data_IF_672130697358
#
_entry.id   IF_672130697358
#
_cell.length_a   1.000
_cell.length_b   1.000
_cell.length_c   1.000
_cell.angle_alpha   90.00
_cell.angle_beta   90.00
_cell.angle_gamma   90.00
#
_symmetry.space_group_name_H-M   'P 1'
#
loop_
_entity.id
_entity.type
_entity.pdbx_description
1 polymer ?
#
# COMPACT_ATOMS: atom_id res chain seq x y z
N UNK A 1 49.62 10.29 15.67
CA UNK A 1 48.11 10.45 14.14
C UNK A 1 46.87 10.05 15.56
N UNK A 2 45.98 10.88 15.64
CA UNK A 2 45.02 10.39 15.71
C UNK A 2 44.14 9.68 14.47
N UNK A 3 42.84 9.01 14.27
CA UNK A 3 41.77 8.70 14.63
C UNK A 3 41.35 7.99 15.21
N UNK A 4 40.38 7.46 16.33
CA UNK A 4 39.15 6.81 16.72
C UNK A 4 38.03 7.78 16.61
N UNK A 5 37.26 7.46 16.47
CA UNK A 5 36.01 7.15 17.40
C UNK A 5 34.55 6.16 15.95
N UNK A 6 34.42 5.12 16.67
CA UNK A 6 33.50 4.42 16.11
C UNK A 6 32.11 5.15 16.87
N UNK A 7 31.57 6.15 16.28
CA UNK A 7 30.39 6.76 17.18
C UNK A 7 29.20 5.57 16.48
N UNK A 8 29.19 4.78 18.12
CA UNK A 8 27.90 4.09 17.88
C UNK A 8 26.84 5.16 18.36
N UNK A 9 26.44 5.33 17.27
CA UNK A 9 25.18 6.66 16.93
C UNK A 9 23.70 5.29 18.10
N UNK A 10 23.25 5.96 19.09
CA UNK A 10 22.45 5.96 20.01
C UNK A 10 21.40 5.81 19.27
N UNK A 11 20.07 4.93 19.18
CA UNK A 11 18.89 4.76 18.16
C UNK A 11 18.53 6.41 18.37
N UNK A 12 18.47 7.37 17.57
CA UNK A 12 17.84 8.46 17.62
C UNK A 12 16.30 8.49 17.81
N UNK A 13 15.71 8.79 19.21
CA UNK A 13 14.32 9.03 19.30
C UNK A 13 13.56 10.27 18.53
N UNK A 14 13.15 9.90 17.57
CA UNK A 14 12.81 10.62 16.55
C UNK A 14 11.39 10.69 17.09
N UNK A 15 11.20 11.97 18.05
CA UNK A 15 9.85 12.20 18.36
C UNK A 15 8.71 12.49 17.14
N UNK A 16 9.43 12.89 15.66
CA UNK A 16 8.22 13.33 14.71
C UNK A 16 7.39 12.69 14.48
N UNK A 17 6.02 13.84 14.48
CA UNK A 17 4.75 12.89 14.36
C UNK A 17 4.76 12.09 12.93
N UNK A 18 4.13 11.47 13.09
CA UNK A 18 4.13 10.06 11.74
C UNK A 18 2.98 11.19 10.84
N UNK A 19 3.88 11.66 9.80
CA UNK A 19 3.22 12.29 8.51
C UNK A 19 2.25 11.18 7.82
N UNK A 20 1.05 11.88 6.80
CA UNK A 20 0.16 11.31 6.04
C UNK A 20 1.71 10.21 5.17
N UNK A 21 2.21 10.78 4.18
CA UNK A 21 3.30 10.23 3.00
C UNK A 21 3.75 9.01 3.49
N UNK A 22 4.29 8.90 5.47
CA UNK A 22 4.90 8.19 5.10
C UNK A 22 3.95 6.71 5.74
N UNK A 23 2.85 7.29 5.94
CA UNK A 23 1.37 5.91 5.65
C UNK A 23 1.47 5.49 4.27
N UNK A 24 1.45 6.57 3.49
CA UNK A 24 1.07 5.79 2.03
C UNK A 24 2.41 5.26 1.83
N UNK A 25 3.33 5.35 1.70
CA UNK A 25 4.60 4.76 1.17
C UNK A 25 4.09 3.49 2.30
N UNK A 26 4.03 3.00 3.46
CA UNK A 26 4.04 1.59 4.19
C UNK A 26 3.11 1.10 3.63
N UNK A 27 1.81 1.65 3.59
CA UNK A 27 0.64 0.95 2.81
C UNK A 27 1.23 0.45 1.71
N UNK A 28 1.69 1.02 0.37
CA UNK A 28 2.23 0.35 -0.65
C UNK A 28 3.36 -0.87 -0.57
N UNK A 29 4.27 -0.41 0.73
CA UNK A 29 4.92 -1.65 0.76
C UNK A 29 4.29 -3.15 1.33
N UNK A 30 3.30 -2.53 2.35
CA UNK A 30 2.62 -3.76 3.03
C UNK A 30 1.61 -4.44 1.85
N UNK A 31 1.48 -3.79 0.75
CA UNK A 31 0.26 -4.15 -0.22
C UNK A 31 0.98 -5.15 -1.04
N UNK A 32 2.38 -4.93 -1.29
CA UNK A 32 3.40 -5.21 -2.58
C UNK A 32 3.73 -6.61 -1.95
N UNK A 33 3.87 -7.37 -0.50
CA UNK A 33 4.25 -8.44 0.11
C UNK A 33 3.25 -9.50 -0.35
N UNK A 34 1.69 -8.89 -0.78
CA UNK A 34 1.07 -9.92 -1.24
C UNK A 34 1.55 -10.52 -2.56
N UNK A 35 2.43 -9.86 -3.12
CA UNK A 35 2.83 -10.67 -4.53
C UNK A 35 4.10 -10.34 -5.11
N UNK A 36 5.01 -11.38 -3.72
CA UNK A 36 5.92 -11.64 -3.79
C UNK A 36 6.70 -12.03 -4.62
N UNK A 37 5.80 -13.06 -5.10
CA UNK A 37 6.31 -13.94 -6.36
C UNK A 37 6.13 -13.58 -7.49
N UNK A 38 6.12 -12.23 -7.86
CA UNK A 38 5.49 -11.68 -8.72
C UNK A 38 6.93 -10.22 -8.82
N UNK A 39 6.84 -9.40 -7.76
CA UNK A 39 7.90 -8.38 -7.66
C UNK A 39 8.89 -8.73 -6.34
N UNK A 40 10.05 -8.23 -6.74
CA UNK A 40 11.28 -8.14 -5.87
C UNK A 40 11.38 -6.57 -5.23
N UNK A 41 10.77 -6.72 -3.84
CA UNK A 41 10.73 -5.38 -3.45
C UNK A 41 12.28 -4.94 -2.95
N UNK A 42 12.84 -3.52 -3.23
CA UNK A 42 14.04 -3.30 -3.36
C UNK A 42 14.48 -2.25 -2.19
N UNK A 43 13.63 -0.79 -2.08
CA UNK A 43 14.19 -0.04 -1.16
C UNK A 43 12.17 0.73 -0.96
N UNK A 44 12.54 1.15 0.31
CA UNK A 44 11.05 2.13 0.86
C UNK A 44 11.75 3.05 1.15
N UNK A 45 11.37 4.38 0.54
CA UNK A 45 11.82 5.41 0.89
C UNK A 45 10.62 6.26 1.51
N UNK A 46 10.81 7.75 2.18
CA UNK A 46 9.97 9.02 2.97
C UNK A 46 10.82 10.25 2.57
N UNK A 47 10.73 10.27 1.75
CA UNK A 47 11.62 11.85 0.99
C UNK A 47 11.06 13.33 1.56
N UNK A 48 11.75 13.96 2.36
CA UNK A 48 11.47 15.51 2.44
C UNK A 48 11.58 16.34 1.43
N UNK A 49 10.39 16.53 0.27
CA UNK A 49 10.38 17.00 -0.68
C UNK A 49 11.02 18.98 -0.45
N UNK A 50 10.08 19.21 0.51
CA UNK A 50 9.72 21.08 1.23
C UNK A 50 9.81 20.55 2.80
N UNK A 51 10.52 22.22 3.28
CA UNK A 51 10.10 22.53 4.53
C UNK A 51 8.84 22.54 4.67
N UNK A 52 8.12 22.10 5.87
CA UNK A 52 6.39 22.07 5.86
C UNK A 52 5.60 21.80 4.90
N UNK A 53 6.10 20.77 4.15
CA UNK A 53 5.21 19.64 3.14
C UNK A 53 5.52 18.33 3.91
N UNK A 54 4.59 17.52 3.93
CA UNK A 54 3.95 16.17 4.24
C UNK A 54 5.87 15.53 3.19
N UNK A 55 6.03 14.00 3.76
CA UNK A 55 6.81 13.37 3.20
C UNK A 55 6.42 12.63 1.92
N UNK A 56 7.15 13.17 0.25
CA UNK A 56 6.67 11.97 -0.31
C UNK A 56 7.24 10.39 0.02
N UNK A 57 6.52 9.64 0.14
CA UNK A 57 6.86 8.38 0.03
C UNK A 57 6.89 7.86 -0.97
N UNK A 58 7.95 6.65 -1.01
CA UNK A 58 7.69 5.69 -2.00
C UNK A 58 8.51 4.44 -1.98
N UNK A 59 8.08 3.64 -3.10
CA UNK A 59 8.37 1.93 -3.20
C UNK A 59 8.83 1.50 -4.36
N UNK A 60 10.34 1.46 -4.34
CA UNK A 60 10.83 0.85 -5.45
C UNK A 60 10.98 -0.69 -5.69
N UNK A 61 10.42 -1.53 -6.23
CA UNK A 61 10.46 -2.98 -7.17
C UNK A 61 10.91 -2.75 -8.14
N UNK A 62 10.99 -4.11 -8.61
CA UNK A 62 11.26 -4.48 -9.76
C UNK A 62 10.27 -6.22 -9.93
N UNK A 63 9.85 -5.73 -10.99
CA UNK A 63 9.31 -7.29 -11.34
C UNK A 63 9.95 -8.45 -11.63
N UNK A 64 9.50 -9.82 -11.66
CA UNK A 64 10.24 -11.04 -12.05
C UNK A 64 10.29 -10.84 -13.34
N UNK A 65 11.05 -10.25 -14.50
CA UNK A 65 10.81 -10.80 -15.77
C UNK A 65 10.69 -11.83 -16.27
N UNK A 66 10.82 -13.28 -15.99
CA UNK A 66 10.17 -14.32 -16.11
C UNK A 66 8.68 -14.67 -16.39
N UNK A 67 7.99 -13.76 -15.83
CA UNK A 67 6.36 -13.57 -15.66
C UNK A 67 5.67 -12.98 -16.89
N UNK A 68 5.20 -13.61 -17.87
CA UNK A 68 4.17 -12.85 -18.75
C UNK A 68 3.75 -11.92 -18.18
N UNK A 69 3.26 -10.98 -19.05
CA UNK A 69 2.30 -9.32 -18.98
C UNK A 69 0.39 -10.39 -19.08
N UNK A 70 0.14 -10.77 -17.82
CA UNK A 70 -1.32 -11.36 -17.00
C UNK A 70 -2.21 -9.49 -16.83
N UNK A 71 -3.66 -9.63 -17.16
CA UNK A 71 -4.41 -8.74 -16.38
C UNK A 71 -4.24 -8.92 -15.33
N UNK A 72 -3.68 -10.00 -14.28
CA UNK A 72 -3.50 -9.76 -12.96
C UNK A 72 -2.39 -9.11 -12.56
N UNK A 73 -1.41 -9.08 -12.78
CA UNK A 73 -0.13 -8.56 -12.69
C UNK A 73 -0.50 -6.90 -13.22
N UNK A 74 -1.20 -6.49 -14.08
CA UNK A 74 -1.89 -5.14 -14.06
C UNK A 74 -2.75 -4.85 -12.77
N UNK A 75 -3.29 -5.62 -12.35
CA UNK A 75 -4.50 -5.78 -10.79
C UNK A 75 -3.27 -5.70 -9.91
N UNK A 76 -2.43 -6.15 -9.83
CA UNK A 76 -1.54 -5.98 -8.71
C UNK A 76 -0.95 -4.93 -8.72
N UNK A 77 -0.23 -3.91 -9.42
CA UNK A 77 -0.16 -3.02 -9.76
C UNK A 77 -0.65 -2.23 -9.23
N UNK A 78 -2.02 -2.09 -9.57
CA UNK A 78 -3.15 -1.30 -9.52
C UNK A 78 -3.45 -1.22 -8.00
N UNK A 79 -3.18 -1.99 -7.28
CA UNK A 79 -3.86 -2.30 -5.82
C UNK A 79 -2.64 -2.06 -5.16
N UNK A 80 -1.23 -1.93 -5.23
CA UNK A 80 -0.09 -1.30 -4.75
C UNK A 80 -0.45 0.04 -4.61
N UNK A 81 -0.58 0.88 -6.35
CA UNK A 81 -0.76 2.03 -6.20
C UNK A 81 -1.80 2.51 -5.69
N UNK A 82 -3.04 2.19 -5.72
CA UNK A 82 -4.48 2.85 -4.91
C UNK A 82 -4.15 2.72 -3.14
N UNK A 83 -3.49 1.83 -2.85
CA UNK A 83 -2.92 1.75 -1.84
C UNK A 83 -2.28 2.85 -0.36
N UNK A 84 -2.17 3.65 -1.38
CA UNK A 84 -1.61 5.20 -0.79
C UNK A 84 -2.69 6.18 -0.55
N UNK A 85 -3.51 5.75 -1.72
CA UNK A 85 -4.66 6.86 -1.77
C UNK A 85 -5.62 6.61 -0.35
N UNK A 86 -6.00 5.02 -0.70
CA UNK A 86 -6.69 4.56 0.58
C UNK A 86 -5.83 4.67 1.81
N UNK A 87 -4.87 4.74 2.14
CA UNK A 87 -4.12 4.41 3.34
C UNK A 87 -3.64 6.37 3.93
N UNK A 88 -3.85 7.35 2.56
CA UNK A 88 -4.00 8.53 3.47
C UNK A 88 -5.19 8.94 3.61
N UNK A 89 -6.26 8.65 3.07
CA UNK A 89 -8.01 8.29 3.38
C UNK A 89 -8.28 8.33 4.83
N UNK A 90 -7.58 6.82 5.22
CA UNK A 90 -7.54 6.28 6.88
C UNK A 90 -6.91 6.83 7.63
N UNK A 91 -5.64 7.25 7.10
CA UNK A 91 -4.85 8.46 8.05
C UNK A 91 -6.08 9.88 8.67
N UNK A 92 -6.27 9.99 7.09
CA UNK A 92 -7.59 11.33 7.73
C UNK A 92 -8.80 11.15 8.41
N UNK A 93 -9.24 10.34 7.69
CA UNK A 93 -10.75 10.10 8.08
C UNK A 93 -10.66 9.17 9.70
N UNK A 94 -9.76 8.05 10.06
CA UNK A 94 -9.90 7.03 10.63
C UNK A 94 -10.38 5.66 10.41
N UNK A 95 -10.17 4.62 10.66
CA UNK A 95 -10.72 3.57 10.16
C UNK A 95 -11.93 3.96 10.71
N UNK A 96 -12.49 3.12 11.60
CA UNK A 96 -14.09 3.14 11.69
C UNK A 96 -14.93 4.13 10.65
N UNK A 97 -14.92 5.08 10.90
CA UNK A 97 -15.03 5.81 9.58
C UNK A 97 -15.33 5.58 8.30
N UNK A 98 -13.94 4.82 7.54
CA UNK A 98 -13.99 4.55 6.09
C UNK A 98 -14.82 2.89 6.43
N UNK A 99 -14.46 2.16 7.65
CA UNK A 99 -15.18 0.95 7.59
C UNK A 99 -16.97 1.08 7.65
N UNK A 100 -17.57 2.53 8.32
CA UNK A 100 -18.84 2.73 8.37
C UNK A 100 -19.43 3.34 6.72
N UNK A 101 -18.67 3.67 6.03
CA UNK A 101 -18.92 4.42 4.71
C UNK A 101 -18.53 3.80 3.94
N UNK A 102 -17.50 2.99 3.62
CA UNK A 102 -17.02 1.86 2.57
C UNK A 102 -18.13 1.35 1.50
N UNK A 103 -19.09 1.01 1.78
CA UNK A 103 -20.58 0.93 1.18
C UNK A 103 -20.55 1.78 0.05
N UNK A 104 -20.67 3.11 0.46
CA UNK A 104 -21.11 4.08 0.43
C UNK A 104 -20.44 4.90 -0.73
N UNK A 105 -18.91 4.71 -1.02
CA UNK A 105 -17.82 5.31 -1.63
C UNK A 105 -17.98 5.19 -3.23
N UNK A 106 -18.39 4.32 -3.83
CA UNK A 106 -18.93 4.10 -5.52
C UNK A 106 -19.67 5.49 -5.66
N UNK A 107 -20.80 5.65 -4.58
CA UNK A 107 -21.76 7.14 -5.08
C UNK A 107 -21.43 8.02 -4.34
N UNK A 108 -20.24 8.31 -3.30
CA UNK A 108 -19.48 9.58 -2.63
C UNK A 108 -17.83 9.51 -2.95
N UNK A 109 -17.31 10.87 -3.24
CA UNK A 109 -15.90 10.84 -3.15
C UNK A 109 -15.09 11.62 -2.14
N UNK A 110 -15.90 11.73 -1.22
CA UNK A 110 -16.10 12.34 0.10
C UNK A 110 -14.93 11.76 0.79
N UNK A 111 -14.81 10.48 0.61
CA UNK A 111 -13.81 9.52 1.39
C UNK A 111 -12.60 9.53 0.91
N UNK A 112 -12.19 10.09 -0.56
CA UNK A 112 -10.76 9.50 -1.09
C UNK A 112 -10.66 10.67 -1.18
N UNK A 113 -9.16 10.83 0.13
CA UNK A 113 -8.20 11.84 -0.21
C UNK A 113 -7.00 11.46 -1.01
N UNK A 114 -6.83 12.75 -2.24
CA UNK A 114 -5.73 12.64 -3.26
C UNK A 114 -4.75 13.43 -3.01
N UNK A 115 -4.93 14.02 -2.14
CA UNK A 115 -3.58 15.33 -1.63
C UNK A 115 -2.69 14.51 -1.64
N UNK A 116 -0.96 14.86 -2.38
CA UNK A 116 -0.29 14.53 -2.52
C UNK A 116 0.05 13.05 -2.95
N UNK A 117 -1.39 12.33 -3.59
CA UNK A 117 -1.37 10.80 -3.98
C UNK A 117 -1.37 11.04 -5.31
N UNK A 118 -1.50 12.36 -6.24
CA UNK A 118 -2.21 12.25 -7.42
C UNK A 118 -0.96 11.47 -8.54
N UNK A 119 0.00 11.18 -8.76
CA UNK A 119 0.71 10.43 -9.55
C UNK A 119 0.32 8.96 -9.40
N UNK A 120 -0.03 8.52 -7.78
CA UNK A 120 -0.39 7.41 -7.88
C UNK A 120 -1.79 7.12 -8.59
N UNK A 121 -2.60 7.64 -8.40
CA UNK A 121 -4.19 8.43 -8.52
C UNK A 121 -3.80 8.17 -10.27
N UNK A 122 -2.82 8.81 -11.17
CA UNK A 122 -2.85 8.69 -12.23
C UNK A 122 -2.37 7.32 -12.60
N UNK A 123 -1.48 6.79 -12.14
CA UNK A 123 -0.80 5.42 -12.33
C UNK A 123 -1.68 4.34 -12.63
N UNK A 124 -2.71 4.56 -11.37
CA UNK A 124 -3.90 3.51 -10.77
C UNK A 124 -4.83 3.59 -12.49
N UNK A 125 -5.25 4.75 -12.52
CA UNK A 125 -6.21 4.76 -14.14
C UNK A 125 -5.71 3.88 -15.10
N UNK A 126 -4.15 4.10 -15.02
CA UNK A 126 -3.68 3.43 -16.40
C UNK A 126 -3.02 1.80 -16.30
N UNK A 127 -3.21 1.69 -14.96
CA UNK A 127 -3.02 0.03 -14.83
C UNK A 127 -4.39 -0.75 -14.76
N UNK A 128 -5.46 0.13 -13.98
CA UNK A 128 -7.13 -0.51 -14.23
C UNK A 128 -7.54 -1.27 -15.88
N UNK A 129 -6.77 -0.60 -17.09
CA UNK A 129 -7.25 -0.20 -18.34
C UNK A 129 -7.05 -1.60 -19.10
N UNK A 130 -5.83 -2.09 -18.74
CA UNK A 130 -5.72 -3.54 -19.44
C UNK A 130 -6.34 -4.53 -19.08
N UNK A 131 -6.74 -4.27 -17.58
CA UNK A 131 -7.80 -4.85 -17.02
C UNK A 131 -9.43 -5.20 -17.47
N UNK A 132 -9.77 -3.90 -17.24
CA UNK A 132 -10.21 -3.73 -17.87
C UNK A 132 -10.84 -4.13 -19.72
N UNK A 133 -9.93 -3.92 -20.22
CA UNK A 133 -9.78 -4.66 -21.79
C UNK A 133 -10.10 -6.33 -21.69
N UNK A 134 -9.56 -6.73 -20.96
CA UNK A 134 -9.21 -8.30 -20.76
C UNK A 134 -10.78 -8.70 -20.51
N UNK A 135 -11.35 -8.34 -19.96
CA UNK A 135 -12.85 -8.85 -18.98
C UNK A 135 -13.75 -8.67 -19.58
N UNK A 136 -13.68 -7.35 -20.64
CA UNK A 136 -14.51 -6.76 -21.32
C UNK A 136 -15.76 -5.42 -20.17
N UNK A 137 -15.11 -5.24 -19.13
CA UNK A 137 -15.46 -4.36 -17.95
C UNK A 137 -15.37 -2.82 -18.44
N UNK A 138 -16.72 -2.01 -17.97
CA UNK A 138 -16.06 -0.74 -17.67
C UNK A 138 -14.76 -0.15 -16.77
N UNK A 139 -14.12 0.60 -16.98
CA UNK A 139 -13.10 0.74 -16.20
C UNK A 139 -13.18 1.47 -14.77
N UNK A 140 -14.33 2.01 -14.75
CA UNK A 140 -14.94 2.65 -13.56
C UNK A 140 -15.00 1.06 -12.27
N UNK A 141 -15.92 0.13 -13.30
CA UNK A 141 -16.38 -0.94 -12.02
C UNK A 141 -14.73 -1.23 -11.58
N UNK A 142 -13.53 -1.43 -12.40
CA UNK A 142 -12.98 -2.25 -12.17
C UNK A 142 -11.68 -1.04 -11.44
N UNK A 143 -11.88 -0.21 -11.22
CA UNK A 143 -11.56 1.12 -9.98
C UNK A 143 -12.04 1.02 -8.94
N UNK A 144 -12.82 0.52 -8.89
CA UNK A 144 -14.02 0.56 -7.90
C UNK A 144 -13.61 -1.40 -6.93
N UNK A 145 -13.59 -1.85 -7.77
CA UNK A 145 -13.19 -3.35 -7.41
C UNK A 145 -11.78 -3.22 -6.52
N UNK A 146 -10.52 -2.27 -7.27
CA UNK A 146 -9.56 -2.26 -6.68
C UNK A 146 -9.65 -1.76 -5.18
N UNK A 147 -10.07 -0.46 -5.40
CA UNK A 147 -10.33 0.67 -3.81
C UNK A 147 -11.37 -0.15 -2.94
N UNK A 148 -12.42 -0.57 -3.33
CA UNK A 148 -12.69 -1.49 -2.24
C UNK A 148 -12.50 -2.45 -1.32
N UNK A 149 -11.74 -3.42 -2.41
CA UNK A 149 -10.74 -4.48 -2.15
C UNK A 149 -9.27 -4.24 -1.30
N UNK A 150 -8.83 -2.54 -1.83
CA UNK A 150 -7.67 -1.94 -1.07
C UNK A 150 -7.96 -1.49 0.58
N UNK A 151 -9.30 -1.09 0.77
CA UNK A 151 -9.72 -0.88 2.02
C UNK A 151 -10.27 -2.40 3.27
N UNK A 152 -10.80 -2.87 2.50
CA UNK A 152 -11.19 -4.69 3.05
C UNK A 152 -10.01 -5.03 3.14
N UNK A 153 -8.62 -4.81 2.69
CA UNK A 153 -7.71 -5.26 3.05
C UNK A 153 -6.93 -4.82 4.26
N UNK A 154 -7.20 -3.08 4.13
CA UNK A 154 -6.82 -2.95 5.64
C UNK A 154 -7.16 -2.69 7.09
N UNK A 155 -8.67 -3.17 6.46
CA UNK A 155 -9.52 -3.98 7.57
C UNK A 155 -9.23 -5.27 7.98
N UNK A 156 -8.64 -5.82 7.40
CA UNK A 156 -8.06 -7.47 7.81
C UNK A 156 -7.36 -7.30 8.92
N UNK A 157 -7.62 -8.24 10.23
CA UNK A 157 -7.17 -8.01 11.20
C UNK A 157 -5.65 -7.82 11.47
N UNK A 158 -5.21 -7.02 11.94
CA UNK A 158 -3.51 -7.09 11.96
C UNK A 158 -2.75 -6.01 11.03
N UNK A 159 -3.41 -6.02 9.60
CA UNK A 159 -3.15 -5.01 8.39
C UNK A 159 -2.91 -3.52 9.02
N UNK A 160 -3.38 -3.14 9.63
CA UNK A 160 -3.34 -1.45 9.94
C UNK A 160 -2.05 -1.42 11.33
N UNK A 161 -2.40 -2.24 11.93
CA UNK A 161 -1.18 -2.40 12.56
C UNK A 161 0.48 -2.47 11.96
N UNK A 162 0.90 -3.11 11.11
CA UNK A 162 1.71 -3.48 10.41
C UNK A 162 1.78 -2.49 9.40
N UNK A 163 0.73 -1.58 8.86
CA UNK A 163 1.19 -0.48 7.90
C UNK A 163 1.29 0.84 9.46
N UNK A 164 0.82 1.03 10.11
CA UNK A 164 1.66 1.83 11.10
C UNK A 164 3.04 1.29 11.89
N UNK A 165 3.16 0.05 11.82
CA UNK A 165 4.62 -0.33 12.47
C UNK A 165 5.63 -0.06 11.17
N UNK A 166 5.38 -0.63 9.74
CA UNK A 166 6.07 -0.20 8.77
C UNK A 166 6.43 1.69 8.88
N UNK A 167 5.22 2.45 8.94
CA UNK A 167 5.32 3.79 8.89
C UNK A 167 6.41 3.93 10.03
N UNK A 168 6.29 3.55 11.18
CA UNK A 168 6.98 4.43 12.41
C UNK A 168 8.90 3.70 11.70
N UNK A 169 9.39 2.92 11.56
CA UNK A 169 10.10 2.17 11.00
C UNK A 169 10.47 3.60 9.87
N UNK A 170 9.93 3.72 9.03
CA UNK A 170 10.18 4.81 7.91
C UNK A 170 10.28 5.88 8.61
N UNK A 171 10.08 6.93 9.67
CA UNK A 171 9.86 7.94 10.24
C UNK A 171 11.05 7.72 10.88
N UNK A 172 11.56 7.06 11.29
CA UNK A 172 12.57 6.78 12.56
C UNK A 172 14.03 6.19 11.75
N UNK A 173 13.79 6.01 9.99
CA UNK A 173 15.11 5.95 9.68
C UNK A 173 15.71 7.25 10.03
N UNK A 174 17.18 6.89 10.02
CA UNK A 174 18.00 7.94 9.65
C UNK A 174 17.98 8.34 8.49
N UNK A 175 18.09 7.33 7.32
CA UNK A 175 18.40 7.60 5.80
C UNK A 175 17.01 7.92 5.36
N UNK A 176 16.85 8.54 4.13
CA UNK A 176 15.54 8.60 3.58
C UNK A 176 15.18 7.40 2.80
N UNK A 177 15.67 6.40 2.85
CA UNK A 177 15.75 4.87 2.06
C UNK A 177 15.73 4.19 2.90
N UNK A 178 14.86 3.03 3.45
CA UNK A 178 15.10 1.75 4.08
C UNK A 178 15.23 0.62 2.90
N UNK A 179 16.35 -0.28 3.50
CA UNK A 179 16.33 -1.21 2.86
C UNK A 179 14.82 -2.11 2.92
N UNK A 180 14.12 -2.97 2.03
CA UNK A 180 13.05 -3.51 2.41
C UNK A 180 13.50 -4.84 2.81
N UNK A 181 14.36 -5.56 2.62
CA UNK A 181 15.01 -6.95 3.39
C UNK A 181 15.48 -7.00 4.68
N UNK A 182 15.79 -5.78 4.93
CA UNK A 182 16.24 -5.46 6.78
C UNK A 182 14.43 -5.27 7.32
N UNK A 183 14.09 -4.40 6.37
CA UNK A 183 12.59 -4.79 7.60
C UNK A 183 11.75 -5.69 7.29
N UNK A 184 11.70 -6.54 6.23
CA UNK A 184 11.45 -7.53 6.46
C UNK A 184 11.90 -9.20 7.36
N UNK A 185 13.40 -8.51 7.26
CA UNK A 185 13.81 -9.55 8.42
C UNK A 185 13.52 -9.31 9.85
N UNK A 186 13.27 -7.93 10.02
CA UNK A 186 12.73 -7.46 11.49
C UNK A 186 11.45 -8.00 11.39
N UNK A 187 10.38 -7.62 11.09
CA UNK A 187 9.21 -7.97 10.74
C UNK A 187 9.25 -9.56 10.84
N UNK A 188 9.82 -10.73 10.21
CA UNK A 188 10.15 -11.71 11.24
C UNK A 188 10.03 -12.64 12.10
N UNK A 189 10.32 -11.34 12.96
CA UNK A 189 10.73 -11.66 14.16
C UNK A 189 9.85 -11.15 15.47
N UNK A 190 8.96 -10.83 14.98
CA UNK A 190 7.36 -9.48 15.36
C UNK A 190 6.66 -11.26 15.87
N UNK A 191 6.06 -11.35 17.05
CA UNK A 191 5.27 -12.37 17.06
C UNK A 191 3.77 -12.37 16.46
N UNK A 192 3.64 -11.51 16.05
CA UNK A 192 2.18 -10.54 15.04
C UNK A 192 2.58 -11.46 13.61
N UNK A 193 3.85 -11.79 13.24
CA UNK A 193 4.12 -12.10 12.01
C UNK A 193 3.36 -13.02 11.30
N UNK A 194 3.07 -14.08 11.94
CA UNK A 194 2.62 -15.09 11.36
C UNK A 194 1.09 -14.98 10.94
N UNK A 195 0.50 -13.84 12.19
CA UNK A 195 -0.74 -13.88 11.63
C UNK A 195 -1.12 -13.19 10.15
N UNK A 196 -0.03 -11.68 10.52
CA UNK A 196 -0.24 -10.94 9.40
C UNK A 196 0.28 -11.72 7.77
N UNK A 197 1.57 -12.74 7.67
CA UNK A 197 1.39 -13.72 6.80
C UNK A 197 0.15 -14.43 6.27
N UNK A 198 -0.79 -14.49 7.18
CA UNK A 198 -2.36 -15.28 7.22
C UNK A 198 -2.97 -14.58 6.05
N UNK A 199 -3.42 -13.44 7.32
CA UNK A 199 -3.58 -11.99 6.52
C UNK A 199 -3.32 -11.79 4.86
N UNK A 200 -2.35 -11.89 4.61
CA UNK A 200 -1.58 -11.69 2.67
C UNK A 200 -2.51 -12.90 2.45
N UNK A 201 -2.38 -13.86 2.49
CA UNK A 201 -3.04 -15.36 2.04
C UNK A 201 -3.73 -15.22 1.66
N UNK A 202 -5.34 -15.16 2.88
CA UNK A 202 -6.40 -14.89 2.49
C UNK A 202 -6.79 -13.96 1.72
N UNK A 203 -6.26 -12.48 1.87
CA UNK A 203 -6.55 -11.64 0.91
C UNK A 203 -6.17 -12.15 -0.38
N UNK A 204 -5.05 -12.62 -0.85
CA UNK A 204 -4.63 -13.09 -2.20
C UNK A 204 -5.46 -14.14 -2.76
N UNK A 205 -6.56 -15.02 -1.87
CA UNK A 205 -7.43 -15.81 -2.18
C UNK A 205 -8.28 -15.22 -2.38
N UNK A 206 -9.00 -14.72 -1.42
CA UNK A 206 -10.62 -13.85 -1.71
C UNK A 206 -10.59 -13.12 -3.33
N UNK A 207 -9.23 -13.00 -4.03
CA UNK A 207 -9.37 -11.86 -4.98
C UNK A 207 -8.87 -12.59 -6.25
N UNK A 208 -8.30 -13.99 -6.29
CA UNK A 208 -7.40 -14.15 -7.08
C UNK A 208 -8.12 -16.02 -7.42
N UNK A 209 -8.28 -16.63 -8.52
CA UNK A 209 -7.82 -16.23 -9.76
C UNK A 209 -8.69 -14.90 -10.00
N UNK A 210 -7.98 -14.24 -11.01
CA UNK A 210 -8.84 -12.84 -11.32
C UNK A 210 -9.99 -12.83 -12.29
N UNK A 211 -11.55 -12.86 -11.92
CA UNK A 211 -12.78 -12.80 -13.11
C UNK A 211 -13.40 -11.87 -12.98
N UNK A 212 -14.11 -12.09 -13.94
CA UNK A 212 -15.47 -10.76 -14.32
C UNK A 212 -16.30 -10.61 -13.23
N UNK A 213 -16.56 -12.31 -13.15
CA UNK A 213 -18.11 -11.97 -12.16
C UNK A 213 -17.30 -11.48 -10.58
N UNK A 214 -16.16 -11.97 -10.14
CA UNK A 214 -15.11 -10.97 -8.96
C UNK A 214 -15.60 -9.87 -8.73
N UNK A 215 -14.69 -9.38 -10.26
CA UNK A 215 -14.60 -7.96 -10.56
C UNK A 215 -15.61 -6.95 -10.59
N UNK A 216 -17.27 -7.67 -10.82
CA UNK A 216 -18.48 -6.95 -10.55
C UNK A 216 -19.09 -7.28 -9.32
N UNK A 217 -19.13 -8.02 -8.90
CA UNK A 217 -19.38 -8.40 -7.27
C UNK A 217 -19.01 -7.04 -6.34
N UNK A 218 -18.17 -7.02 -6.81
CA UNK A 218 -17.36 -5.22 -5.33
C UNK A 218 -18.13 -4.60 -5.41
N UNK A 219 -19.06 -4.08 -6.56
CA UNK A 219 -19.71 -3.23 -6.85
C UNK A 219 -21.62 -3.23 -6.11
N UNK A 220 -21.94 -2.52 -5.42
CA UNK A 220 -23.13 -2.84 -4.97
C UNK A 220 -24.09 -1.98 -6.12
N UNK A 221 -24.83 -3.25 -6.72
CA UNK A 221 -25.96 -3.24 -7.46
C UNK A 221 -26.53 -1.94 -7.58
N UNK A 222 -26.62 -1.54 -8.88
CA UNK A 222 -26.83 0.05 -8.95
C UNK A 222 -28.60 0.23 -8.49
N UNK A 223 -28.85 0.85 -7.18
CA UNK A 223 -30.02 1.38 -6.99
C UNK A 223 -30.60 2.28 -8.56
#
# INVERSE_FOLDING_TARGET
MQLSIFSIQEPVISNKPLDRGTFMAAAQFVMALNFEAEFELLSLSAMNTQMGTAKKGGLIFVRNGKLKMHPEIYDHLSLISISSICAGSVYYHGLDKIEAEIVNLPYSDGLLDLEGAEEDYMAFKRLCSPVSRFFLLQAKKVQWSAILSTFRFFMMEGIWEVVSYVAKALNQADADVLSCTQLLEKMQNEEWYPQFRSSLKTFHISRYPLSKVGLESELPEMA
#
